data_IF_203052175316
#
_entry.id   IF_203052175316
#
_cell.length_a   1.000
_cell.length_b   1.000
_cell.length_c   1.000
_cell.angle_alpha   90.00
_cell.angle_beta   90.00
_cell.angle_gamma   90.00
#
_symmetry.space_group_name_H-M   'P 1'
#
loop_
_entity.id
_entity.type
_entity.pdbx_description
1 polymer ?
#
# COMPACT_ATOMS: atom_id res chain seq x y z
N UNK A 1 -43.22 3.15 -35.57
CA UNK A 1 -42.30 2.55 -35.57
C UNK A 1 -40.69 2.51 -35.84
N UNK A 2 -40.33 3.29 -34.53
CA UNK A 2 -38.95 4.24 -34.27
C UNK A 2 -38.01 2.70 -34.12
N UNK A 3 -37.16 3.62 -35.52
CA UNK A 3 -35.98 2.55 -35.01
C UNK A 3 -34.58 3.18 -33.75
N UNK A 4 -34.49 2.10 -32.62
CA UNK A 4 -33.42 2.58 -31.89
C UNK A 4 -32.56 2.58 -32.70
N UNK A 5 -31.53 4.05 -32.46
CA UNK A 5 -30.42 4.03 -33.36
C UNK A 5 -29.63 3.58 -32.33
N UNK A 6 -28.94 2.25 -32.60
CA UNK A 6 -27.67 1.72 -31.57
C UNK A 6 -26.66 2.68 -31.80
N UNK A 7 -26.47 3.07 -30.78
CA UNK A 7 -24.98 3.82 -30.75
C UNK A 7 -24.06 3.13 -30.05
N UNK A 8 -22.85 3.06 -31.29
CA UNK A 8 -21.80 2.21 -30.58
C UNK A 8 -21.86 2.08 -29.50
N UNK A 9 -21.42 1.48 -28.82
CA UNK A 9 -20.71 1.76 -27.02
C UNK A 9 -19.35 2.82 -27.38
N UNK A 10 -18.76 3.18 -26.83
CA UNK A 10 -18.10 4.15 -27.12
C UNK A 10 -16.81 2.93 -27.03
N UNK A 11 -15.62 2.90 -27.77
CA UNK A 11 -14.73 1.80 -27.70
C UNK A 11 -14.13 1.94 -26.17
N UNK A 12 -13.78 1.61 -25.38
CA UNK A 12 -13.65 1.60 -24.26
C UNK A 12 -12.23 1.88 -24.60
N UNK A 13 -11.61 2.89 -24.74
CA UNK A 13 -10.21 3.56 -24.15
C UNK A 13 -10.19 2.85 -22.56
N UNK A 14 -9.11 2.12 -22.50
CA UNK A 14 -9.30 1.36 -21.15
C UNK A 14 -9.07 2.38 -19.87
N UNK A 15 -9.83 1.79 -19.18
CA UNK A 15 -9.64 2.39 -17.92
C UNK A 15 -8.05 2.86 -17.07
N UNK A 16 -8.03 4.29 -17.87
CA UNK A 16 -6.48 4.70 -17.08
C UNK A 16 -5.76 4.65 -16.01
N UNK A 17 -5.56 3.10 -15.52
CA UNK A 17 -5.26 2.43 -14.10
C UNK A 17 -4.20 3.73 -14.02
N UNK A 18 -3.67 4.37 -12.57
CA UNK A 18 -2.59 5.03 -12.23
C UNK A 18 -1.58 3.98 -11.89
N UNK A 19 -1.67 2.77 -10.83
CA UNK A 19 -1.16 1.60 -10.48
C UNK A 19 -1.65 0.33 -10.02
N UNK A 20 -0.48 -0.83 -10.40
CA UNK A 20 -0.78 -1.87 -9.85
C UNK A 20 -0.70 -2.13 -8.90
N UNK A 21 -1.56 -2.54 -7.94
CA UNK A 21 -1.40 -2.76 -6.47
C UNK A 21 -1.06 -4.34 -6.38
N UNK A 22 0.04 -4.55 -6.15
CA UNK A 22 0.03 -6.63 -6.64
C UNK A 22 0.49 -7.02 -5.07
N UNK A 23 -0.34 -8.03 -4.28
CA UNK A 23 -0.30 -8.63 -2.63
C UNK A 23 0.68 -9.39 -3.31
N UNK A 24 2.53 -9.09 -2.83
CA UNK A 24 3.46 -9.63 -2.41
C UNK A 24 3.52 -11.09 -1.51
N UNK A 25 2.99 -10.78 -0.41
CA UNK A 25 2.89 -11.85 0.29
C UNK A 25 1.53 -11.63 1.35
N UNK A 26 1.49 -12.35 2.24
CA UNK A 26 -0.11 -12.27 2.81
C UNK A 26 -0.05 -11.64 4.54
N UNK A 27 1.47 -11.75 4.77
CA UNK A 27 1.42 -11.32 6.58
C UNK A 27 1.82 -10.21 6.57
N UNK A 28 1.66 -9.24 7.44
CA UNK A 28 2.43 -8.43 8.31
C UNK A 28 2.57 -8.61 10.04
N UNK A 29 3.90 -8.24 10.64
CA UNK A 29 3.97 -8.36 12.34
C UNK A 29 3.58 -7.73 12.61
N UNK A 30 2.57 -6.25 12.52
CA UNK A 30 1.69 -5.68 13.46
C UNK A 30 -0.20 -5.69 13.28
N UNK A 31 -0.56 -5.60 13.98
CA UNK A 31 -1.91 -5.54 14.04
C UNK A 31 -2.83 -4.45 14.49
N UNK A 32 -2.44 -3.46 13.95
CA UNK A 32 -2.88 -2.01 13.82
C UNK A 32 -4.51 -2.42 13.64
N UNK A 33 -5.15 -1.76 14.86
CA UNK A 33 -6.53 -1.91 15.30
C UNK A 33 -7.68 -1.47 13.94
N UNK A 34 -6.82 -0.17 13.09
CA UNK A 34 -7.49 -0.15 12.09
C UNK A 34 -7.50 -0.80 11.03
N UNK A 35 -6.64 -1.38 10.76
CA UNK A 35 -6.47 -2.82 9.37
C UNK A 35 -6.82 -4.24 9.81
N UNK A 36 -7.50 -4.51 8.99
CA UNK A 36 -8.71 -5.91 8.75
C UNK A 36 -7.58 -7.16 9.54
N UNK A 37 -6.01 -7.17 9.05
CA UNK A 37 -5.52 -8.37 9.82
C UNK A 37 -5.39 -8.10 11.28
N UNK A 38 -6.21 -7.27 12.16
CA UNK A 38 -5.98 -7.37 13.93
C UNK A 38 -7.31 -7.87 13.86
N UNK A 39 -8.54 -8.57 12.98
CA UNK A 39 -9.87 -8.77 13.43
C UNK A 39 -9.91 -10.34 12.80
N UNK A 40 -9.04 -10.51 11.54
CA UNK A 40 -9.17 -11.64 11.15
C UNK A 40 -8.24 -12.52 11.41
N UNK A 41 -8.44 -13.96 10.98
CA UNK A 41 -7.50 -15.16 11.13
C UNK A 41 -6.90 -14.83 10.16
N UNK A 42 -5.34 -14.26 10.46
CA UNK A 42 -4.32 -14.45 9.57
C UNK A 42 -4.49 -15.32 8.21
N UNK A 43 -4.14 -15.43 6.77
CA UNK A 43 -4.33 -16.24 5.88
C UNK A 43 -2.63 -16.91 6.11
N UNK A 44 -2.84 -18.18 5.53
CA UNK A 44 -1.53 -18.73 5.80
C UNK A 44 -0.43 -17.68 5.52
N UNK A 45 0.66 -17.99 5.91
CA UNK A 45 1.78 -16.66 5.99
C UNK A 45 2.34 -17.57 4.68
N UNK A 46 2.41 -16.64 2.83
CA UNK A 46 2.91 -17.10 2.38
C UNK A 46 3.29 -15.70 1.36
N UNK A 47 4.02 -16.08 0.25
CA UNK A 47 4.80 -15.24 -0.09
C UNK A 47 4.51 -15.45 -1.75
N UNK A 48 4.43 -14.42 -2.43
CA UNK A 48 4.38 -14.76 -3.88
C UNK A 48 5.53 -14.97 -4.60
N UNK A 49 5.88 -16.39 -5.50
CA UNK A 49 7.02 -16.37 -6.29
C UNK A 49 7.48 -15.56 -7.11
N UNK A 50 8.69 -15.63 -7.27
CA UNK A 50 9.31 -14.86 -8.52
C UNK A 50 8.86 -14.85 -9.91
N UNK A 51 8.38 -16.36 -10.15
CA UNK A 51 7.36 -16.71 -11.49
C UNK A 51 5.84 -15.82 -11.90
N UNK A 52 5.45 -16.17 -10.20
CA UNK A 52 4.30 -15.76 -10.07
C UNK A 52 4.40 -13.86 -10.82
N UNK A 53 5.28 -13.56 -9.70
CA UNK A 53 5.36 -12.13 -10.18
C UNK A 53 5.47 -11.66 -11.22
N UNK A 54 6.78 -11.94 -11.90
CA UNK A 54 6.89 -11.79 -13.20
C UNK A 54 5.86 -12.28 -14.63
N UNK A 55 5.00 -13.48 -13.89
CA UNK A 55 3.69 -13.63 -15.10
C UNK A 55 2.55 -11.84 -14.89
N UNK A 56 2.05 -11.51 -13.62
CA UNK A 56 1.69 -10.42 -13.23
C UNK A 56 2.11 -9.35 -14.02
N UNK A 57 3.25 -8.81 -14.25
CA UNK A 57 4.16 -7.82 -14.78
C UNK A 57 3.54 -8.28 -16.13
N UNK A 58 3.91 -9.42 -16.65
CA UNK A 58 4.68 -9.59 -17.97
C UNK A 58 2.32 -9.13 -18.35
N UNK A 59 1.68 -9.53 -18.18
CA UNK A 59 0.53 -9.75 -18.05
C UNK A 59 -0.18 -8.35 -18.07
N UNK A 60 0.34 -7.51 -17.41
CA UNK A 60 0.06 -5.90 -17.42
C UNK A 60 0.48 -4.93 -18.48
N UNK A 61 1.76 -5.77 -18.91
CA UNK A 61 2.81 -4.94 -20.28
C UNK A 61 2.17 -5.59 -21.70
N UNK A 62 1.52 -6.91 -21.46
CA UNK A 62 0.71 -6.65 -22.60
C UNK A 62 -0.68 -6.20 -22.69
N UNK A 63 -1.52 -5.56 -21.96
CA UNK A 63 -2.29 -4.80 -21.89
C UNK A 63 -1.88 -3.45 -21.91
N UNK A 64 -1.35 -3.26 -21.23
CA UNK A 64 -1.09 -1.51 -20.63
C UNK A 64 0.03 -1.20 -21.47
N UNK A 65 0.48 -0.01 -22.10
CA UNK A 65 1.99 0.79 -22.42
C UNK A 65 2.44 1.27 -20.96
N UNK A 66 3.76 1.60 -20.71
CA UNK A 66 4.21 2.44 -20.29
C UNK A 66 3.87 4.03 -19.89
N UNK A 67 3.05 4.54 -20.74
CA UNK A 67 2.31 5.55 -20.53
C UNK A 67 0.82 5.18 -19.65
N UNK A 68 0.28 4.00 -20.08
CA UNK A 68 -1.31 3.77 -19.50
C UNK A 68 -0.85 3.50 -18.07
N UNK A 69 0.23 2.40 -17.89
CA UNK A 69 0.13 2.07 -15.95
C UNK A 69 1.65 1.41 -16.38
N UNK A 70 2.35 2.03 -15.87
CA UNK A 70 3.83 2.34 -15.18
C UNK A 70 3.97 1.82 -14.19
N UNK A 71 3.25 2.55 -12.58
CA UNK A 71 3.40 2.48 -11.39
C UNK A 71 3.00 0.84 -10.99
N UNK A 72 3.81 0.37 -9.77
CA UNK A 72 3.44 -0.81 -9.47
C UNK A 72 3.92 -0.52 -7.39
N UNK A 73 2.68 -1.12 -6.87
CA UNK A 73 3.01 -1.06 -5.32
C UNK A 73 2.90 -2.29 -4.84
N UNK A 74 3.37 -2.68 -3.67
CA UNK A 74 2.86 -3.96 -2.46
C UNK A 74 2.02 -3.61 -1.51
N UNK A 75 1.72 -2.44 -2.05
CA UNK A 75 0.51 -1.85 -0.60
C UNK A 75 -1.16 -2.84 -0.79
N UNK A 76 -1.10 -3.96 -0.03
CA UNK A 76 -2.22 -4.63 0.15
C UNK A 76 -2.28 -4.16 1.98
N UNK A 77 -2.80 -5.42 2.59
CA UNK A 77 -2.98 -5.20 3.70
C UNK A 77 -1.86 -6.59 4.91
N UNK A 78 -0.23 -5.92 3.83
CA UNK A 78 0.72 -6.62 4.64
C UNK A 78 1.63 -5.41 4.73
N UNK A 79 3.14 -6.33 5.39
CA UNK A 79 3.70 -5.47 5.35
C UNK A 79 5.07 -6.17 4.17
N UNK A 80 5.04 -5.53 3.16
CA UNK A 80 6.38 -5.99 1.77
C UNK A 80 7.56 -6.38 2.27
N UNK A 81 8.05 -6.00 3.22
CA UNK A 81 9.90 -6.36 3.49
C UNK A 81 9.62 -7.59 4.02
N UNK A 82 8.46 -7.99 4.83
CA UNK A 82 8.65 -9.52 5.00
C UNK A 82 8.70 -10.83 4.18
N UNK A 83 8.82 -10.25 3.12
CA UNK A 83 8.49 -11.26 1.55
C UNK A 83 10.27 -11.12 1.42
N UNK A 84 10.57 -12.66 1.98
CA UNK A 84 11.98 -13.22 1.52
C UNK A 84 12.61 -12.49 0.07
N UNK A 85 11.93 -12.67 -0.84
CA UNK A 85 11.92 -12.28 -2.09
C UNK A 85 11.86 -10.95 -2.57
N UNK A 86 11.60 -10.19 -1.71
CA UNK A 86 11.26 -8.70 -2.10
C UNK A 86 12.42 -7.81 -2.77
N UNK A 87 13.93 -7.94 -2.89
CA UNK A 87 14.81 -7.25 -3.69
C UNK A 87 14.67 -7.84 -5.26
N UNK A 88 14.56 -9.52 -4.98
CA UNK A 88 14.73 -9.59 -6.34
C UNK A 88 13.60 -9.51 -7.17
N UNK A 89 12.33 -9.08 -6.49
CA UNK A 89 11.30 -8.91 -7.31
C UNK A 89 11.48 -6.78 -7.85
N UNK A 90 11.54 -6.20 -7.05
CA UNK A 90 12.37 -4.96 -6.43
C UNK A 90 13.30 -4.91 -8.15
N UNK A 91 14.07 -5.63 -8.39
CA UNK A 91 14.95 -6.02 -9.66
C UNK A 91 14.23 -5.90 -10.29
N UNK A 92 13.52 -7.13 -10.41
CA UNK A 92 12.58 -6.97 -11.39
C UNK A 92 12.01 -6.56 -12.18
N UNK A 93 11.37 -5.69 -11.40
CA UNK A 93 10.37 -4.24 -11.76
C UNK A 93 11.15 -3.65 -12.36
N UNK A 94 12.24 -3.14 -11.59
CA UNK A 94 13.35 -1.97 -12.43
C UNK A 94 14.01 -2.62 -13.74
N UNK A 95 14.10 -3.98 -14.22
CA UNK A 95 14.81 -4.69 -15.48
C UNK A 95 13.22 -4.72 -16.38
N UNK A 96 12.41 -4.57 -15.90
CA UNK A 96 11.46 -4.72 -17.22
C UNK A 96 10.65 -3.03 -16.82
N UNK A 97 11.30 -1.97 -16.55
CA UNK A 97 10.87 -0.22 -16.89
C UNK A 97 9.63 -0.05 -15.86
N UNK A 98 9.68 -1.20 -14.96
CA UNK A 98 8.19 -0.55 -13.92
C UNK A 98 8.95 0.33 -12.88
N UNK A 99 7.80 1.57 -12.91
CA UNK A 99 8.50 2.50 -11.56
C UNK A 99 7.81 1.82 -10.07
N UNK A 100 8.42 1.91 -8.46
CA UNK A 100 8.00 1.16 -7.93
C UNK A 100 7.42 2.49 -6.69
N UNK A 101 5.96 1.93 -6.11
CA UNK A 101 5.93 2.95 -4.98
C UNK A 101 5.80 2.10 -3.86
N UNK A 102 6.76 2.53 -2.66
CA UNK A 102 7.00 1.74 -1.23
C UNK A 102 5.82 1.89 -0.32
N UNK A 103 5.08 1.32 0.15
CA UNK A 103 4.46 1.90 1.58
C UNK A 103 4.96 0.97 2.79
N UNK A 104 5.28 0.80 3.81
CA UNK A 104 5.72 -0.16 4.98
C UNK A 104 5.46 0.50 6.51
N UNK A 105 4.84 -0.21 7.10
CA UNK A 105 5.23 0.20 8.54
C UNK A 105 6.59 0.46 8.74
N UNK A 106 7.86 0.69 8.07
CA UNK A 106 8.88 0.78 8.27
C UNK A 106 9.95 -0.30 9.78
N UNK A 107 9.29 -1.32 10.09
CA UNK A 107 9.63 -2.25 10.84
C UNK A 107 10.89 -3.17 10.56
N UNK A 108 10.70 -3.05 9.08
CA UNK A 108 11.30 -4.54 8.55
C UNK A 108 12.44 -2.98 7.11
N UNK A 109 12.53 -2.09 7.73
CA UNK A 109 13.32 -1.47 6.64
C UNK A 109 14.55 -1.06 7.30
N UNK A 110 15.51 -2.76 7.30
CA UNK A 110 16.92 -2.17 7.92
C UNK A 110 18.08 -2.06 7.71
N UNK A 111 19.03 -1.45 8.16
CA UNK A 111 20.29 -1.07 8.01
C UNK A 111 20.99 -2.04 6.56
N UNK A 112 20.64 -3.30 6.24
CA UNK A 112 21.11 -3.62 5.04
C UNK A 112 20.49 -3.63 4.38
N UNK A 113 18.81 -3.47 4.03
CA UNK A 113 18.11 -2.73 2.79
C UNK A 113 18.52 -1.27 2.57
N UNK A 114 18.78 -0.69 3.70
CA UNK A 114 19.15 0.72 2.75
C UNK A 114 20.53 0.13 2.47
N UNK A 115 21.44 0.02 2.68
CA UNK A 115 22.29 -0.52 2.35
C UNK A 115 22.64 -0.83 0.85
N UNK A 116 21.33 -1.67 0.91
CA UNK A 116 21.33 -2.28 -0.81
C UNK A 116 20.35 -1.39 -1.57
N UNK A 117 19.71 -0.90 -1.36
CA UNK A 117 19.13 0.53 -1.62
C UNK A 117 20.20 1.47 -2.68
N UNK A 118 21.00 2.04 -1.57
CA UNK A 118 22.17 2.99 -1.92
C UNK A 118 22.59 2.45 -3.15
N UNK A 119 23.11 1.11 -2.59
CA UNK A 119 24.11 0.17 -3.97
C UNK A 119 23.75 -0.18 -5.15
N UNK A 120 22.05 -0.12 -5.58
CA UNK A 120 21.35 -0.72 -6.45
C UNK A 120 20.44 0.57 -6.82
N UNK A 121 20.54 1.36 -7.21
CA UNK A 121 19.54 2.29 -7.10
C UNK A 121 18.25 1.78 -8.30
N UNK A 122 17.06 1.80 -7.60
CA UNK A 122 15.86 1.37 -7.80
C UNK A 122 15.47 2.13 -9.25
N UNK A 123 14.19 1.72 -9.80
CA UNK A 123 12.93 2.70 -9.70
C UNK A 123 11.85 2.91 -9.27
N UNK A 124 12.48 3.58 -7.90
CA UNK A 124 11.55 3.48 -6.95
C UNK A 124 11.04 5.53 -6.80
N UNK A 125 9.56 5.76 -7.10
CA UNK A 125 8.80 6.64 -7.56
C UNK A 125 8.49 7.41 -6.20
N UNK A 126 8.64 6.53 -4.69
CA UNK A 126 7.63 6.94 -3.68
C UNK A 126 8.40 5.99 -2.27
N UNK A 127 8.93 6.65 -1.63
CA UNK A 127 8.82 5.60 -0.18
C UNK A 127 8.37 5.88 1.10
N UNK A 128 7.17 5.39 0.85
CA UNK A 128 6.04 5.63 1.94
C UNK A 128 6.11 5.00 3.45
N UNK A 129 6.08 5.72 4.73
CA UNK A 129 6.42 5.15 6.29
C UNK A 129 5.43 5.54 6.73
N UNK A 130 4.74 4.37 6.84
CA UNK A 130 3.76 4.75 8.28
C UNK A 130 3.72 5.03 9.52
N UNK A 131 4.01 5.28 10.15
CA UNK A 131 4.18 5.85 11.55
C UNK A 131 3.54 6.68 12.34
N UNK A 132 2.37 5.72 13.01
CA UNK A 132 1.33 6.15 13.33
C UNK A 132 1.50 6.45 14.74
N UNK A 133 2.52 6.38 15.63
CA UNK A 133 2.84 7.45 16.98
C UNK A 133 4.34 6.92 16.86
N UNK A 134 5.22 7.71 18.24
CA UNK A 134 6.07 7.54 18.99
C UNK A 134 6.22 7.13 20.05
N UNK A 135 4.43 7.57 21.11
CA UNK A 135 4.33 7.59 22.28
C UNK A 135 4.49 6.29 22.43
N UNK A 136 4.78 5.53 23.45
CA UNK A 136 4.79 4.13 23.81
C UNK A 136 4.25 3.33 24.37
N UNK A 137 3.10 4.34 25.22
CA UNK A 137 1.93 3.83 25.57
C UNK A 137 0.76 4.02 24.89
N UNK A 138 0.73 4.58 23.38
CA UNK A 138 -0.60 4.40 22.73
C UNK A 138 0.46 3.12 21.55
N UNK A 139 2.16 3.19 21.10
CA UNK A 139 2.13 2.17 20.61
C UNK A 139 1.63 0.97 20.00
N UNK A 140 1.83 0.30 21.41
CA UNK A 140 1.04 -0.84 21.40
C UNK A 140 -0.43 -1.20 21.36
N UNK A 141 -1.50 0.21 21.97
CA UNK A 141 -2.59 0.31 21.44
C UNK A 141 -2.92 0.24 20.09
N UNK A 142 -1.92 0.47 19.66
CA UNK A 142 -2.30 0.94 18.20
C UNK A 142 -1.51 0.42 17.19
N UNK A 143 -0.76 -0.51 17.06
CA UNK A 143 -0.13 -1.12 16.54
C UNK A 143 -0.02 -2.54 16.66
N UNK A 144 -0.14 -2.99 17.91
CA UNK A 144 -0.48 -4.35 18.42
C UNK A 144 1.05 -4.52 18.56
N UNK A 145 1.98 -3.74 18.46
CA UNK A 145 3.44 -4.84 18.20
C UNK A 145 4.50 -3.99 19.53
N UNK A 146 5.36 -4.70 20.61
CA UNK A 146 6.10 -4.64 21.31
C UNK A 146 6.83 -2.85 20.97
N UNK A 147 7.01 -2.41 22.10
CA UNK A 147 7.83 -1.10 22.55
C UNK A 147 9.56 -1.82 21.96
N UNK A 148 9.81 -2.83 22.16
CA UNK A 148 11.20 -3.03 22.03
C UNK A 148 10.91 -2.95 20.11
N UNK A 149 9.71 -3.33 19.18
CA UNK A 149 9.81 -3.10 17.74
C UNK A 149 9.64 -2.01 17.57
N UNK A 150 8.90 -0.80 17.93
CA UNK A 150 9.21 0.28 18.23
C UNK A 150 10.88 0.97 18.02
N UNK A 151 11.40 0.55 18.98
CA UNK A 151 12.79 1.04 19.08
C UNK A 151 13.71 0.69 17.91
N UNK A 152 13.64 -0.54 17.49
CA UNK A 152 14.20 -1.20 16.95
C UNK A 152 14.50 -0.36 15.38
N UNK A 153 12.73 -0.37 15.18
CA UNK A 153 12.14 0.37 13.92
C UNK A 153 12.81 1.78 13.71
N UNK A 154 12.62 2.64 14.96
CA UNK A 154 13.07 4.13 14.90
C UNK A 154 14.51 4.04 14.51
N UNK A 155 15.66 3.32 15.40
CA UNK A 155 17.04 3.51 14.92
C UNK A 155 17.08 3.26 12.98
N UNK A 156 16.44 1.70 12.68
CA UNK A 156 16.44 1.85 11.62
C UNK A 156 16.25 3.03 10.35
N UNK A 157 15.03 3.85 10.97
CA UNK A 157 14.65 4.83 10.02
C UNK A 157 15.55 5.89 10.50
N UNK A 158 16.21 6.20 11.39
CA UNK A 158 16.76 7.22 11.74
C UNK A 158 18.35 6.60 10.76
N UNK A 159 18.53 5.88 10.57
CA UNK A 159 20.34 5.27 9.60
C UNK A 159 19.50 5.77 8.21
N UNK A 160 18.16 5.13 7.82
CA UNK A 160 17.83 5.62 6.27
C UNK A 160 17.63 7.20 6.16
N UNK A 161 16.73 7.82 7.34
CA UNK A 161 17.02 9.37 6.89
C UNK A 161 18.63 10.09 6.88
N UNK A 162 19.27 9.53 7.40
CA UNK A 162 20.74 10.16 7.87
C UNK A 162 21.38 9.57 6.31
N UNK A 163 20.84 8.76 5.62
CA UNK A 163 21.48 8.12 4.62
C UNK A 163 20.66 8.57 3.23
N UNK A 164 19.26 9.25 3.07
CA UNK A 164 18.50 10.12 2.25
C UNK A 164 18.99 10.82 1.47
N UNK A 165 19.95 11.35 1.41
CA UNK A 165 20.84 12.16 0.23
C UNK A 165 21.25 11.43 -0.92
N UNK A 166 21.69 9.88 -0.40
CA UNK A 166 22.73 9.06 -1.14
C UNK A 166 21.03 7.87 -2.02
N UNK A 167 20.05 8.16 -1.80
CA UNK A 167 19.10 7.86 -2.34
C UNK A 167 18.30 8.37 -3.13
N UNK A 168 17.83 7.43 -4.45
CA UNK A 168 17.09 8.12 -5.36
C UNK A 168 15.66 8.53 -5.85
N UNK A 169 15.15 8.74 -4.47
CA UNK A 169 13.79 8.58 -4.47
C UNK A 169 13.92 9.62 -2.78
N UNK A 170 12.53 10.20 -2.82
CA UNK A 170 11.76 10.87 -1.82
C UNK A 170 11.35 9.89 -0.67
N UNK A 171 11.15 10.30 0.44
CA UNK A 171 10.55 9.24 1.50
C UNK A 171 9.43 10.46 1.79
N UNK A 172 8.07 9.93 2.72
CA UNK A 172 7.42 10.45 3.34
C UNK A 172 6.91 9.47 4.42
N UNK A 173 7.16 9.98 5.41
CA UNK A 173 6.41 9.75 7.11
C UNK A 173 5.11 10.21 6.88
N UNK A 174 4.18 8.83 6.98
CA UNK A 174 2.91 8.98 6.75
C UNK A 174 2.13 8.95 8.49
N UNK A 175 1.62 9.79 9.05
CA UNK A 175 1.24 9.81 10.50
C UNK A 175 -0.82 9.26 9.97
N UNK A 176 -0.95 8.11 10.42
CA UNK A 176 -2.57 7.78 10.26
C UNK A 176 -3.15 7.98 11.58
N UNK A 177 -4.74 8.07 11.06
CA UNK A 177 -5.11 8.75 12.92
C UNK A 177 -6.49 9.30 12.35
N UNK A 178 -7.97 9.41 13.00
CA UNK A 178 -8.82 9.67 12.91
C UNK A 178 -9.02 11.59 12.70
N UNK A 179 -7.96 12.33 12.63
CA UNK A 179 -8.50 13.63 12.40
C UNK A 179 -8.83 14.53 13.57
N UNK A 180 -8.72 13.61 14.70
CA UNK A 180 -8.61 14.64 16.13
C UNK A 180 -7.31 15.37 16.67
N UNK A 181 -7.62 16.41 17.64
CA UNK A 181 -6.20 16.88 17.83
C UNK A 181 -5.34 15.86 18.22
N UNK A 182 -5.56 14.74 19.09
CA UNK A 182 -4.66 13.97 19.68
C UNK A 182 -4.02 13.53 18.46
N UNK A 183 -4.85 13.46 16.90
CA UNK A 183 -3.99 12.84 16.07
C UNK A 183 -2.91 13.61 15.62
N UNK A 184 -3.11 15.28 15.37
CA UNK A 184 -2.53 16.29 14.99
C UNK A 184 -1.33 16.35 15.79
N UNK A 185 -1.48 16.23 17.13
CA UNK A 185 -0.17 15.78 18.40
C UNK A 185 0.77 14.93 18.01
N UNK A 186 0.40 13.87 17.65
CA UNK A 186 1.11 12.73 17.31
C UNK A 186 2.01 12.98 15.78
N UNK A 187 0.83 13.68 15.10
CA UNK A 187 1.97 14.04 13.83
C UNK A 187 2.74 14.84 14.08
N UNK A 188 2.66 16.07 14.91
CA UNK A 188 4.23 16.97 15.33
C UNK A 188 5.17 16.05 16.71
N UNK A 189 4.38 15.35 17.15
CA UNK A 189 5.54 14.58 17.67
C UNK A 189 6.39 14.21 16.94
N UNK A 190 6.06 13.28 16.26
CA UNK A 190 6.61 12.26 14.83
C UNK A 190 7.43 13.68 13.79
N UNK A 191 6.69 14.65 13.48
CA UNK A 191 7.98 15.77 13.37
C UNK A 191 8.74 16.29 14.06
N UNK A 192 8.37 16.76 14.82
CA UNK A 192 9.73 17.43 15.83
C UNK A 192 10.97 16.28 15.81
N UNK A 193 10.65 15.06 15.94
CA UNK A 193 11.46 14.07 16.06
C UNK A 193 12.36 13.86 14.97
N UNK A 194 12.04 13.94 14.06
CA UNK A 194 12.62 13.33 12.63
C UNK A 194 12.85 15.00 11.71
N UNK A 195 11.95 16.13 11.95
CA UNK A 195 12.55 17.13 11.36
C UNK A 195 13.60 17.60 10.60
N UNK A 196 14.82 17.86 11.78
CA UNK A 196 16.43 17.33 11.78
C UNK A 196 17.00 16.39 10.87
N UNK A 197 16.24 15.72 10.21
CA UNK A 197 16.82 14.73 9.34
C UNK A 197 17.46 15.70 7.91
N UNK A 198 17.64 15.02 7.03
CA UNK A 198 18.06 16.05 5.75
C UNK A 198 17.35 15.38 5.15
N UNK A 199 17.11 16.93 4.41
CA UNK A 199 16.50 17.49 2.89
C UNK A 199 16.14 15.87 2.19
N UNK A 200 14.74 16.22 1.94
CA UNK A 200 14.22 14.97 1.27
C UNK A 200 13.15 14.19 2.04
N UNK A 201 13.11 14.44 2.72
CA UNK A 201 12.19 13.78 3.67
C UNK A 201 10.40 14.79 3.75
N UNK A 202 9.69 14.06 3.36
CA UNK A 202 8.10 14.91 3.71
C UNK A 202 7.44 13.99 4.90
N UNK A 203 6.41 14.79 5.10
CA UNK A 203 5.64 14.61 6.26
C UNK A 203 3.97 14.69 6.21
N UNK A 204 3.34 13.71 6.50
CA UNK A 204 1.93 13.90 5.90
C UNK A 204 1.26 13.01 6.89
N UNK A 205 -0.14 13.49 7.14
CA UNK A 205 -1.42 13.19 7.59
C UNK A 205 -2.37 12.61 6.95
N UNK A 206 -2.76 11.11 7.31
CA UNK A 206 -3.65 10.53 6.49
C UNK A 206 -5.09 9.75 7.40
N UNK A 207 -5.93 10.65 7.29
CA UNK A 207 -7.49 9.85 7.60
C UNK A 207 -7.64 8.69 7.48
N UNK A 208 -7.81 7.76 8.78
CA UNK A 208 -8.43 6.46 8.98
C UNK A 208 -10.02 6.48 8.06
N UNK A 209 -9.95 5.40 7.69
CA UNK A 209 -11.54 4.56 6.83
C UNK A 209 -11.33 3.67 6.67
N UNK A 210 -13.05 3.04 7.30
CA UNK A 210 -13.80 2.09 7.63
C UNK A 210 -13.21 0.42 6.51
N UNK A 211 -12.07 0.68 5.54
CA UNK A 211 -12.56 -0.11 4.78
C UNK A 211 -13.66 -0.85 4.32
N UNK A 212 -14.50 -0.01 3.09
CA UNK A 212 -15.60 -0.56 3.48
C UNK A 212 -16.69 -1.49 3.99
N UNK A 213 -16.90 -1.07 5.15
CA UNK A 213 -17.93 -1.41 6.37
C UNK A 213 -17.11 -2.54 7.27
N UNK A 214 -15.54 -2.98 6.61
CA UNK A 214 -15.05 -4.15 7.05
C UNK A 214 -14.89 -4.21 8.42
N UNK A 215 -14.29 -2.37 9.55
CA UNK A 215 -13.66 -2.36 10.58
C UNK A 215 -15.16 -1.41 10.81
N UNK A 216 -16.11 -0.83 10.62
CA UNK A 216 -17.16 -0.34 11.18
C UNK A 216 -17.14 -0.50 12.64
N UNK A 217 -17.59 0.27 13.41
CA UNK A 217 -17.42 0.22 14.90
C UNK A 217 -15.65 -0.38 15.72
N UNK A 218 -15.04 0.03 14.62
CA UNK A 218 -13.72 -0.15 15.35
C UNK A 218 -13.30 0.62 15.94
N UNK A 219 -12.50 0.55 17.22
CA UNK A 219 -12.11 1.45 18.06
C UNK A 219 -10.74 1.15 18.96
N UNK A 220 -9.90 1.87 19.33
CA UNK A 220 -8.55 1.59 20.26
C UNK A 220 -8.89 2.81 21.54
N UNK A 221 -8.02 2.50 22.73
CA UNK A 221 -8.24 3.34 23.77
C UNK A 221 -7.72 4.94 23.73
N UNK A 222 -7.18 5.10 22.41
CA UNK A 222 -7.32 6.56 22.36
C UNK A 222 -7.68 6.93 20.95
N UNK A 223 -8.28 6.37 19.81
CA UNK A 223 -9.12 7.00 18.77
C UNK A 223 -9.55 5.86 18.50
N UNK A 224 -10.48 6.20 17.68
CA UNK A 224 -11.83 5.21 17.15
C UNK A 224 -11.96 5.85 15.04
N UNK A 225 -12.30 4.88 14.86
CA UNK A 225 -12.50 5.24 13.39
C UNK A 225 -13.79 6.72 12.87
N UNK A 226 -13.45 7.32 12.08
CA UNK A 226 -14.64 8.66 11.49
C UNK A 226 -15.66 7.61 11.48
N UNK A 227 -16.79 8.13 12.18
CA UNK A 227 -18.14 7.79 11.50
C UNK A 227 -18.37 8.28 10.68
N UNK A 228 -19.27 7.66 9.46
CA UNK A 228 -19.77 8.22 8.41
C UNK A 228 -18.85 8.23 7.14
N UNK A 229 -17.40 7.42 7.18
CA UNK A 229 -15.89 7.64 6.62
C UNK A 229 -16.09 7.65 5.41
N UNK A 230 -17.22 7.32 4.71
CA UNK A 230 -16.96 7.29 3.35
C UNK A 230 -18.44 7.85 2.84
N UNK A 231 -19.18 9.04 2.14
CA UNK A 231 -20.55 9.04 2.14
C UNK A 231 -20.07 8.96 0.42
N UNK A 232 -20.80 7.80 0.31
CA UNK A 232 -20.44 7.28 -1.26
C UNK A 232 -21.42 7.81 -2.34
N UNK A 233 -22.40 9.20 -1.62
CA UNK A 233 -23.55 9.51 -2.61
C UNK A 233 -24.58 8.34 -3.02
N UNK A 234 -25.24 9.47 -3.42
CA UNK A 234 -26.05 8.94 -4.39
C UNK A 234 -25.94 8.44 -5.59
N UNK A 235 -24.69 8.25 -5.59
CA UNK A 235 -24.06 7.48 -7.21
C UNK A 235 -23.12 6.74 -6.77
N UNK A 236 -23.89 5.28 -6.64
CA UNK A 236 -22.95 4.23 -6.56
C UNK A 236 -21.97 3.45 -7.30
N UNK A 237 -21.87 4.37 -8.45
CA UNK A 237 -20.66 4.59 -9.26
C UNK A 237 -19.39 5.48 -9.29
N UNK A 238 -19.49 6.30 -8.19
CA UNK A 238 -18.31 7.06 -7.84
C UNK A 238 -17.88 6.96 -6.67
N UNK A 239 -16.68 6.30 -6.81
CA UNK A 239 -15.65 6.10 -5.63
C UNK A 239 -15.00 7.30 -6.06
N UNK A 240 -15.69 7.97 -4.12
CA UNK A 240 -14.87 9.29 -4.29
C UNK A 240 -13.52 9.15 -3.71
N UNK A 241 -12.96 7.88 -3.52
CA UNK A 241 -11.18 7.43 -3.38
C UNK A 241 -10.48 7.50 -4.08
N UNK A 242 -10.57 7.59 -5.60
CA UNK A 242 -10.20 7.10 -7.00
C UNK A 242 -9.60 5.39 -6.47
N UNK A 243 -10.01 4.49 -6.19
CA UNK A 243 -9.82 3.06 -6.09
C UNK A 243 -10.42 2.26 -7.27
N UNK A 244 -11.03 2.72 -8.08
CA UNK A 244 -11.09 2.17 -9.07
C UNK A 244 -10.32 2.33 -10.29
N UNK A 245 -9.07 3.54 -9.90
CA UNK A 245 -8.32 3.75 -10.80
C UNK A 245 -6.85 3.02 -10.95
N UNK A 246 -7.34 2.04 -10.06
CA UNK A 246 -6.22 1.03 -9.43
C UNK A 246 -6.25 -0.61 -10.01
N UNK A 247 -5.59 -1.15 -10.68
CA UNK A 247 -5.91 -2.51 -10.28
C UNK A 247 -4.58 -3.72 -9.82
N UNK A 248 -5.74 -4.60 -9.05
CA UNK A 248 -5.55 -4.95 -7.99
C UNK A 248 -4.65 -6.60 -8.08
N UNK A 249 -4.01 -7.46 -7.75
CA UNK A 249 -3.76 -8.65 -7.88
C UNK A 249 -3.40 -9.22 -6.63
N UNK A 250 -3.93 -10.25 -6.21
CA UNK A 250 -3.72 -11.43 -5.28
C UNK A 250 -2.78 -12.56 -5.41
N UNK A 251 -1.72 -12.65 -4.16
CA UNK A 251 -0.82 -14.04 -4.09
C UNK A 251 -0.90 -14.66 -5.09
N UNK A 252 -2.23 -15.19 -5.84
CA UNK A 252 -2.59 -16.07 -6.30
C UNK A 252 -2.55 -15.99 -7.50
N UNK A 253 -2.53 -14.44 -8.06
CA UNK A 253 -2.71 -13.82 -9.23
C UNK A 253 -4.50 -13.75 -9.68
N UNK A 254 -5.24 -13.66 -8.58
CA UNK A 254 -6.78 -13.50 -8.75
C UNK A 254 -6.72 -11.55 -9.26
N UNK A 255 -7.90 -11.25 -9.65
CA UNK A 255 -7.47 -9.86 -10.25
C UNK A 255 -8.63 -9.36 -9.60
N UNK A 256 -8.68 -8.15 -8.62
CA UNK A 256 -9.84 -7.65 -8.13
C UNK A 256 -10.07 -6.27 -8.16
N UNK A 257 -11.00 -5.81 -8.31
CA UNK A 257 -11.37 -4.15 -8.09
C UNK A 257 -11.26 -3.11 -7.40
N UNK A 258 -10.71 -3.38 -5.86
CA UNK A 258 -10.26 -2.45 -4.81
C UNK A 258 -9.87 -2.86 -3.70
N UNK A 259 -8.78 -2.43 -3.03
CA UNK A 259 -8.25 -2.89 -2.07
C UNK A 259 -8.76 -2.91 -0.54
N UNK A 260 -10.23 -2.36 -0.85
CA UNK A 260 -11.42 -2.60 0.51
C UNK A 260 -11.62 -3.92 0.59
N UNK A 261 -11.84 -4.37 -0.37
CA UNK A 261 -12.12 -6.26 -0.53
C UNK A 261 -11.18 -7.07 -0.02
N UNK A 262 -10.92 -6.80 1.00
CA UNK A 262 -10.04 -7.54 2.11
C UNK A 262 -9.96 -9.34 1.85
N UNK A 263 -11.30 -9.48 1.69
CA UNK A 263 -11.43 -11.11 1.78
C UNK A 263 -11.29 -11.45 0.05
N UNK A 264 -11.15 -10.39 -1.07
CA UNK A 264 -11.16 -10.82 -2.75
C UNK A 264 -12.73 -11.42 -2.63
N UNK A 265 -13.59 -10.84 -2.69
CA UNK A 265 -15.20 -11.66 -2.99
C UNK A 265 -15.39 -11.76 -4.35
N UNK A 266 -15.06 -10.33 -4.81
CA UNK A 266 -15.04 -9.34 -6.06
C UNK A 266 -14.00 -9.32 -7.12
N UNK A 267 -13.72 -11.00 -7.29
CA UNK A 267 -12.57 -10.85 -8.29
C UNK A 267 -13.47 -11.20 -9.86
N UNK A 268 -12.64 -10.86 -11.02
CA UNK A 268 -13.09 -10.57 -11.83
C UNK A 268 -12.49 -12.06 -12.61
N UNK A 269 -11.36 -12.91 -11.69
CA UNK A 269 -10.74 -13.75 -12.38
C UNK A 269 -9.38 -14.09 -12.27
N UNK A 270 -8.87 -15.12 -12.55
CA UNK A 270 -7.10 -15.47 -12.25
C UNK A 270 -6.68 -15.09 -13.55
N UNK A 271 -5.65 -14.82 -13.28
CA UNK A 271 -4.65 -14.54 -14.57
C UNK A 271 -3.77 -15.69 -15.18
N UNK A 272 -4.06 -16.76 -14.09
CA UNK A 272 -3.38 -18.29 -14.14
C UNK A 272 -4.62 -18.84 -15.57
N UNK A 273 -5.64 -18.51 -15.35
CA UNK A 273 -6.61 -19.22 -16.18
C UNK A 273 -7.07 -18.58 -17.42
N UNK A 274 -6.97 -17.25 -17.05
CA UNK A 274 -7.75 -16.12 -18.37
C UNK A 274 -6.53 -15.24 -18.59
N UNK A 275 -6.22 -14.88 -19.74
CA UNK A 275 -5.48 -13.33 -19.98
C UNK A 275 -5.74 -11.93 -19.70
N UNK A 276 -4.64 -11.24 -18.83
CA UNK A 276 -5.67 -9.80 -18.34
C UNK A 276 -6.62 -9.39 -19.47
N UNK A 277 -5.91 -9.42 -20.36
CA UNK A 277 -6.84 -8.58 -21.92
C UNK A 277 -8.80 -9.19 -21.65
N UNK A 278 -8.69 -10.27 -21.70
CA UNK A 278 -10.06 -11.17 -21.17
C UNK A 278 -10.81 -10.93 -19.83
N UNK A 279 -9.96 -10.39 -18.42
CA UNK A 279 -10.33 -9.82 -17.73
C UNK A 279 -11.68 -8.70 -17.30
#
# INVERSE_FOLDING_TARGET
MSSALSRPLPEFHGFGYRIAQIENNTHCNYKCWFCPNAYDKPAPKECMTLEQFRKILTEIRSVYTPWELNDVSFATYNEPNLDDGFKEKLQLMTDMGFNYEHISNGSMVTTELTDWLIENPQRIKQFRLNIPTLDEKKWKDITGASTAVMYRMYYQLMYLFENSQRLNFPITVIVNGDGSESHKEEFMKVYQKFQRCPPGINFSMTGLIDRAGTLEGAECETQKLPTGAIDWGDNPLKCNAGYFDNLYFGIKGNVFYCCHDYHQEYSCGNINDTPLKEL
#
